data_IF_161703503700
#
_entry.id   IF_161703503700
#
_cell.length_a   1.000
_cell.length_b   1.000
_cell.length_c   1.000
_cell.angle_alpha   90.00
_cell.angle_beta   90.00
_cell.angle_gamma   90.00
#
_symmetry.space_group_name_H-M   'P 1'
#
loop_
_entity.id
_entity.type
_entity.pdbx_description
1 polymer ?
#
# COMPACT_ATOMS: atom_id res chain seq x y z
N UNK A 1 -21.04 -10.92 5.63
CA UNK A 1 -19.75 -10.64 5.45
C UNK A 1 -19.21 -9.12 4.47
N UNK A 2 -18.88 -8.22 4.37
CA UNK A 2 -18.68 -7.24 3.66
C UNK A 2 -17.78 -7.76 2.38
N UNK A 3 -17.59 -6.95 1.40
CA UNK A 3 -17.16 -6.96 0.25
C UNK A 3 -15.34 -7.15 0.67
N UNK A 4 -14.91 -6.13 1.86
CA UNK A 4 -13.67 -5.81 2.07
C UNK A 4 -13.69 -6.97 3.13
N UNK A 5 -14.13 -7.77 3.77
CA UNK A 5 -13.68 -9.17 4.68
C UNK A 5 -13.50 -9.81 3.47
N UNK A 6 -13.89 -10.52 2.29
CA UNK A 6 -13.74 -11.08 1.54
C UNK A 6 -12.75 -10.94 0.90
N UNK A 7 -12.14 -9.90 0.17
CA UNK A 7 -11.10 -9.94 -0.19
C UNK A 7 -9.74 -9.94 0.69
N UNK A 8 -10.02 -9.48 2.11
CA UNK A 8 -8.94 -9.91 3.00
C UNK A 8 -8.75 -11.41 3.16
N UNK A 9 -9.95 -12.33 3.42
CA UNK A 9 -9.80 -13.57 3.99
C UNK A 9 -10.09 -14.80 2.82
N UNK A 10 -10.83 -14.60 1.66
CA UNK A 10 -10.62 -15.29 0.59
C UNK A 10 -10.04 -15.37 -0.65
N UNK A 11 -9.05 -14.56 -0.54
CA UNK A 11 -8.13 -14.54 -1.58
C UNK A 11 -8.02 -13.79 -2.47
N UNK A 12 -8.23 -13.09 -1.51
CA UNK A 12 -8.28 -12.11 -2.62
C UNK A 12 -7.16 -11.01 -2.95
N UNK A 13 -6.57 -11.31 -1.70
CA UNK A 13 -5.47 -10.25 -2.07
C UNK A 13 -4.61 -9.56 -1.11
N UNK A 14 -4.33 -10.38 -0.14
CA UNK A 14 -3.45 -9.74 0.60
C UNK A 14 -1.81 -10.61 0.67
N UNK A 15 -0.95 -10.00 0.94
CA UNK A 15 0.43 -10.16 0.97
C UNK A 15 1.01 -9.42 2.35
N UNK A 16 1.83 -10.39 3.00
CA UNK A 16 2.68 -10.14 3.97
C UNK A 16 4.29 -9.59 3.17
N UNK A 17 4.01 -8.10 3.08
CA UNK A 17 5.47 -7.19 2.91
C UNK A 17 6.11 -6.96 4.53
N UNK A 18 7.62 -8.26 4.18
CA UNK A 18 8.48 -8.14 5.77
C UNK A 18 9.57 -8.06 5.21
N UNK A 19 10.38 -7.11 3.88
CA UNK A 19 11.19 -7.06 3.59
C UNK A 19 11.21 -5.68 2.61
N UNK A 20 12.35 -5.10 1.99
CA UNK A 20 12.89 -3.97 1.59
C UNK A 20 12.72 -4.04 -0.01
N UNK A 21 12.06 -4.95 -0.30
CA UNK A 21 12.05 -5.35 -2.00
C UNK A 21 11.33 -4.90 -2.41
N UNK A 22 11.06 -4.22 -3.42
CA UNK A 22 10.55 -3.31 -4.60
C UNK A 22 8.92 -4.20 -4.79
N UNK A 23 7.49 -3.91 -4.32
CA UNK A 23 6.82 -4.46 -5.15
C UNK A 23 6.35 -3.89 -6.60
N UNK A 24 6.52 -4.22 -7.66
CA UNK A 24 5.70 -3.60 -8.60
C UNK A 24 4.59 -4.64 -9.38
N UNK A 25 4.04 -3.35 -10.25
CA UNK A 25 2.52 -4.25 -11.25
C UNK A 25 1.93 -4.61 -10.11
N UNK A 26 1.31 -4.25 -9.29
CA UNK A 26 0.41 -4.61 -8.24
C UNK A 26 -0.58 -3.96 -7.77
N UNK A 27 -1.83 -4.03 -7.71
CA UNK A 27 -2.88 -3.01 -7.00
C UNK A 27 -3.44 -3.54 -5.84
N UNK A 28 -2.48 -2.56 -4.70
CA UNK A 28 -3.09 -2.61 -3.36
C UNK A 28 -3.86 -1.23 -2.96
N UNK A 29 -5.12 -2.04 -2.73
CA UNK A 29 -5.62 -1.17 -2.48
C UNK A 29 -5.60 -0.37 -0.91
N UNK A 30 -5.23 -1.03 0.10
CA UNK A 30 -4.81 -0.52 0.99
C UNK A 30 -3.73 -1.26 1.92
N UNK A 31 -3.34 -0.74 2.95
CA UNK A 31 -2.38 -2.10 4.09
C UNK A 31 -1.82 -1.24 5.12
N UNK A 32 -1.75 -2.40 6.05
CA UNK A 32 -1.97 -2.41 7.63
C UNK A 32 -0.39 -2.45 8.13
N UNK A 33 0.03 -1.50 8.96
CA UNK A 33 0.91 -1.15 9.22
C UNK A 33 1.47 -2.89 10.44
N UNK A 34 1.93 -3.57 10.53
CA UNK A 34 2.00 -4.50 11.71
C UNK A 34 2.97 -4.66 12.77
N UNK A 35 4.27 -3.71 12.55
CA UNK A 35 5.06 -2.81 13.32
C UNK A 35 5.11 -1.44 13.00
N UNK A 36 6.16 -0.81 13.40
CA UNK A 36 6.92 0.37 12.97
C UNK A 36 7.27 0.25 12.13
N UNK A 37 6.86 1.22 10.71
CA UNK A 37 7.29 0.95 9.43
C UNK A 37 6.94 1.95 8.94
N UNK A 38 8.57 2.17 8.14
CA UNK A 38 9.09 3.64 7.04
C UNK A 38 8.98 3.10 5.28
N UNK A 39 7.83 3.58 5.33
CA UNK A 39 7.56 3.24 3.39
C UNK A 39 8.31 4.06 2.59
N UNK A 40 9.46 3.90 1.72
CA UNK A 40 10.28 4.21 1.19
C UNK A 40 9.55 4.77 -0.25
N UNK A 41 8.95 3.89 -0.71
CA UNK A 41 8.36 4.09 -2.08
C UNK A 41 6.73 4.05 -2.26
N UNK A 42 6.20 4.42 -2.54
CA UNK A 42 4.21 4.23 -2.40
C UNK A 42 4.21 5.24 -3.84
N UNK A 43 3.41 4.63 -4.90
CA UNK A 43 3.45 5.03 -6.16
C UNK A 43 1.87 4.60 -6.82
N UNK A 44 1.42 4.86 -7.48
CA UNK A 44 0.58 4.23 -8.19
C UNK A 44 -0.75 5.67 -8.70
N UNK A 45 -1.71 5.02 -8.92
CA UNK A 45 -3.17 6.42 -9.20
C UNK A 45 -4.27 5.68 -10.09
N UNK A 46 -4.82 6.60 -10.38
CA UNK A 46 -6.32 5.80 -11.32
C UNK A 46 -6.01 4.67 -11.75
N UNK A 47 -6.77 3.26 -11.75
CA UNK A 47 -6.89 2.22 -11.97
C UNK A 47 -7.17 2.37 -13.20
N UNK A 48 -7.67 2.88 -13.77
CA UNK A 48 -7.78 3.35 -15.12
C UNK A 48 -8.32 4.10 -16.41
N UNK A 49 -6.97 4.83 -16.79
CA UNK A 49 -6.20 4.02 -17.28
C UNK A 49 -5.06 4.31 -15.88
N UNK A 50 -3.98 3.69 -15.40
CA UNK A 50 -3.13 3.56 -14.55
C UNK A 50 -2.14 4.90 -15.34
N UNK A 51 -1.96 5.74 -14.33
CA UNK A 51 -0.79 7.10 -14.76
C UNK A 51 0.48 6.58 -15.44
N UNK A 52 1.77 7.22 -15.83
CA UNK A 52 2.44 6.50 -16.65
C UNK A 52 3.47 8.19 -16.43
N UNK A 53 4.12 8.24 -15.52
CA UNK A 53 4.85 7.60 -14.97
C UNK A 53 3.44 7.89 -13.71
N UNK A 54 3.45 6.95 -12.56
CA UNK A 54 2.86 6.71 -11.80
C UNK A 54 2.45 7.60 -10.64
N UNK A 55 1.90 7.78 -9.98
CA UNK A 55 2.16 9.40 -9.11
C UNK A 55 2.56 8.98 -8.08
N UNK A 56 3.37 9.73 -7.35
CA UNK A 56 3.69 9.59 -5.75
C UNK A 56 3.09 10.11 -4.92
N UNK A 57 2.40 8.74 -3.52
CA UNK A 57 1.74 9.10 -2.55
C UNK A 57 2.30 9.68 -1.38
N UNK A 58 4.11 9.28 -1.40
CA UNK A 58 4.68 9.81 -0.28
C UNK A 58 4.28 11.61 0.47
N UNK A 59 4.68 12.19 -0.71
CA UNK A 59 4.57 13.51 -0.20
C UNK A 59 2.84 13.91 -0.21
N UNK A 60 2.12 13.28 -0.73
CA UNK A 60 0.54 13.85 -1.07
C UNK A 60 -0.14 13.55 0.34
N UNK A 61 0.26 12.65 0.71
CA UNK A 61 -0.41 11.97 2.20
C UNK A 61 0.41 12.05 3.21
N UNK A 62 1.74 12.82 2.97
CA UNK A 62 2.21 13.12 4.43
C UNK A 62 3.07 11.84 4.72
N UNK A 63 3.57 10.92 4.19
CA UNK A 63 4.03 9.80 4.49
C UNK A 63 5.73 10.20 4.46
N UNK A 64 6.40 10.91 3.78
CA UNK A 64 7.80 11.12 3.30
C UNK A 64 8.32 11.47 4.44
N UNK A 65 9.38 10.35 4.96
CA UNK A 65 10.22 10.73 5.95
C UNK A 65 9.46 10.12 7.30
N UNK A 66 8.35 9.76 7.26
CA UNK A 66 7.60 9.56 8.74
C UNK A 66 7.31 8.20 9.06
N UNK A 67 7.76 7.62 10.32
CA UNK A 67 7.58 6.48 10.36
C UNK A 67 5.47 6.08 10.92
N UNK A 68 5.04 5.04 10.41
CA UNK A 68 3.73 4.76 10.50
C UNK A 68 4.16 3.62 11.84
N UNK A 69 2.90 3.65 12.68
CA UNK A 69 2.87 3.20 13.75
C UNK A 69 2.15 1.99 13.72
N UNK A 70 2.16 1.10 14.28
CA UNK A 70 1.88 -0.78 14.35
C UNK A 70 0.14 -0.22 14.34
N UNK A 71 -0.04 -0.55 13.52
CA UNK A 71 -1.72 -0.69 13.31
C UNK A 71 -2.59 0.64 12.72
N UNK A 72 -1.41 1.29 12.08
CA UNK A 72 -1.56 2.17 10.80
C UNK A 72 -2.17 1.70 9.91
N UNK A 73 -3.65 2.32 9.30
CA UNK A 73 -3.98 2.18 7.68
C UNK A 73 -3.71 2.85 7.02
N UNK A 74 -3.61 3.02 6.21
CA UNK A 74 -3.33 3.75 4.72
C UNK A 74 -4.28 3.21 3.80
N UNK A 75 -4.91 3.76 3.54
CA UNK A 75 -6.32 3.58 2.11
C UNK A 75 -5.93 4.38 0.43
N UNK A 76 -5.64 3.60 -0.62
CA UNK A 76 -5.99 4.55 -1.42
C UNK A 76 -7.03 5.21 -2.03
N UNK A 77 -6.60 6.24 -2.49
CA UNK A 77 -9.05 6.90 -2.49
C UNK A 77 -9.00 6.30 -3.80
N UNK A 78 -10.65 6.67 -3.47
CA UNK A 78 -11.60 5.83 -4.32
C UNK A 78 -11.26 6.25 -5.97
N UNK A 79 -11.06 5.39 -6.85
CA UNK A 79 -10.86 4.61 -8.02
C UNK A 79 -9.33 4.48 -8.07
N UNK A 80 -8.52 4.44 -6.85
CA UNK A 80 -7.11 4.53 -6.94
C UNK A 80 -6.61 3.07 -6.37
N UNK A 81 -5.58 3.29 -6.91
CA UNK A 81 -4.55 2.06 -6.37
C UNK A 81 -2.86 2.14 -6.01
N UNK A 82 -2.68 1.69 -5.06
CA UNK A 82 -0.78 1.51 -4.95
C UNK A 82 -0.57 0.49 -5.67
N UNK A 83 0.13 0.61 -6.47
CA UNK A 83 0.77 -0.14 -7.84
C UNK A 83 2.19 -0.53 -7.27
N UNK A 84 3.17 0.61 -7.08
CA UNK A 84 4.48 -0.09 -6.46
C UNK A 84 4.50 0.72 -4.60
N UNK A 85 5.44 -0.18 -3.87
CA UNK A 85 5.07 -0.42 -2.76
C UNK A 85 6.71 -0.90 -2.50
N UNK A 86 7.87 -0.14 -1.46
CA UNK A 86 8.30 -0.37 -0.86
C UNK A 86 8.89 0.01 0.82
N UNK A 87 9.03 -0.38 1.10
CA UNK A 87 9.31 -0.38 2.72
C UNK A 87 11.17 -0.13 2.96
N UNK A 88 11.46 1.12 3.88
CA UNK A 88 12.63 1.26 3.91
C UNK A 88 12.77 0.07 5.54
N UNK A 89 11.85 0.11 6.19
CA UNK A 89 12.13 -0.93 7.49
C UNK A 89 10.57 -1.25 7.82
N UNK A 90 10.55 -2.56 8.64
CA UNK A 90 9.10 -2.45 9.19
C UNK A 90 8.39 -3.75 8.35
N UNK A 91 7.16 -3.93 8.64
CA UNK A 91 6.26 -5.08 7.59
C UNK A 91 4.80 -4.31 7.83
N UNK A 92 4.01 -5.09 6.59
CA UNK A 92 2.90 -4.35 6.10
C UNK A 92 1.92 -5.59 5.93
N UNK A 93 0.49 -5.59 6.13
CA UNK A 93 -0.26 -6.84 5.22
C UNK A 93 -0.84 -5.67 4.22
N UNK A 94 -0.93 -5.66 3.03
CA UNK A 94 -1.25 -5.29 1.46
C UNK A 94 -2.23 -5.94 1.48
N UNK A 95 -3.27 -5.03 0.88
CA UNK A 95 -4.86 -5.82 0.33
C UNK A 95 -4.89 -5.29 -1.29
#
# INVERSE_FOLDING_TARGET
MSIFSERLTAGGGSELIADTTLRTDKKYYAFIAQEDTVVETLTGGAEDPIPSPPTSYLTSIGLSGKTLKQGALIVAPIGEAFTYLKLASGSVIAY
#
